data_IF_781314569173
#
_entry.id   IF_781314569173
#
_cell.length_a   1.000
_cell.length_b   1.000
_cell.length_c   1.000
_cell.angle_alpha   90.00
_cell.angle_beta   90.00
_cell.angle_gamma   90.00
#
_symmetry.space_group_name_H-M   'P 1'
#
loop_
_entity.id
_entity.type
_entity.pdbx_description
1 polymer ?
#
# COMPACT_ATOMS: atom_id res chain seq x y z
N UNK A 1 9.72 0.76 -9.66
CA UNK A 1 9.23 1.78 -8.74
C UNK A 1 10.04 3.67 -9.51
N UNK A 2 10.93 3.26 -9.75
CA UNK A 2 12.15 4.25 -10.10
C UNK A 2 11.41 5.54 -10.86
N UNK A 3 10.31 4.99 -11.56
CA UNK A 3 9.18 6.18 -12.43
C UNK A 3 8.10 6.36 -10.99
N UNK A 4 7.73 5.90 -9.99
CA UNK A 4 7.01 6.54 -9.24
C UNK A 4 7.54 7.29 -8.11
N UNK A 5 9.02 7.22 -7.98
CA UNK A 5 9.57 8.33 -7.26
C UNK A 5 10.02 9.36 -8.01
N UNK A 6 9.87 9.48 -9.32
CA UNK A 6 10.44 10.50 -10.06
C UNK A 6 8.84 11.22 -10.05
N UNK A 7 7.77 10.68 -10.18
CA UNK A 7 6.49 11.36 -10.49
C UNK A 7 5.97 11.67 -8.99
N UNK A 8 6.52 11.64 -8.03
CA UNK A 8 6.50 12.17 -6.58
C UNK A 8 7.47 13.34 -6.37
N UNK A 9 8.33 12.93 -6.53
CA UNK A 9 9.73 14.59 -6.64
C UNK A 9 9.04 15.45 -7.10
N UNK A 10 8.41 15.65 -8.83
CA UNK A 10 8.35 16.08 -9.61
C UNK A 10 6.65 16.58 -9.51
N UNK A 11 5.72 16.01 -8.44
CA UNK A 11 4.42 16.69 -7.67
C UNK A 11 5.01 17.54 -7.10
N UNK A 12 5.87 16.77 -5.77
CA UNK A 12 6.20 18.00 -4.61
C UNK A 12 7.35 19.26 -5.13
N UNK A 13 7.35 19.52 -6.31
CA UNK A 13 8.27 20.41 -7.04
C UNK A 13 6.85 21.36 -7.69
N UNK A 14 5.99 21.33 -7.53
CA UNK A 14 4.88 21.81 -8.82
C UNK A 14 4.51 22.97 -8.01
N UNK A 15 4.93 24.04 -8.14
CA UNK A 15 4.31 25.45 -8.14
C UNK A 15 2.37 25.57 -8.08
N UNK A 16 1.68 25.42 -7.21
CA UNK A 16 0.50 25.31 -7.19
C UNK A 16 -0.43 26.83 -6.86
N UNK A 17 -0.63 27.88 -7.64
CA UNK A 17 -1.17 28.73 -7.71
C UNK A 17 -3.05 29.03 -7.29
N UNK A 18 -3.94 28.17 -7.62
CA UNK A 18 -4.88 27.73 -7.81
C UNK A 18 -5.20 26.58 -6.45
N UNK A 19 -6.55 27.22 -6.10
CA UNK A 19 -6.83 25.98 -4.96
C UNK A 19 -7.27 24.55 -5.10
N UNK A 20 -7.67 24.56 -6.27
CA UNK A 20 -8.15 23.15 -7.27
C UNK A 20 -7.08 22.22 -7.63
N UNK A 21 -5.83 23.41 -7.82
CA UNK A 21 -5.26 22.90 -8.62
C UNK A 21 -3.85 22.33 -7.31
N UNK A 22 -4.37 22.72 -6.03
CA UNK A 22 -3.84 22.03 -5.06
C UNK A 22 -4.05 20.54 -4.40
N UNK A 23 -5.26 20.50 -4.83
CA UNK A 23 -6.08 19.27 -4.37
C UNK A 23 -5.65 18.30 -5.54
N UNK A 24 -5.92 18.49 -6.44
CA UNK A 24 -5.24 17.80 -7.85
C UNK A 24 -3.91 16.98 -7.50
N UNK A 25 -2.88 17.99 -7.11
CA UNK A 25 -1.75 17.16 -7.00
C UNK A 25 -1.80 16.51 -5.89
N UNK A 26 -2.33 16.90 -4.24
CA UNK A 26 -2.40 15.95 -3.19
C UNK A 26 -3.03 14.58 -4.18
N UNK A 27 -4.23 14.35 -4.36
CA UNK A 27 -4.91 13.32 -5.05
C UNK A 27 -3.79 12.21 -5.96
N UNK A 28 -3.03 12.79 -6.70
CA UNK A 28 -1.89 12.47 -6.97
C UNK A 28 -0.40 12.40 -6.05
N UNK A 29 -0.76 12.62 -5.28
CA UNK A 29 0.79 12.39 -4.63
C UNK A 29 0.53 11.31 -3.80
N UNK A 30 -1.11 11.16 -3.28
CA UNK A 30 -1.89 10.00 -2.45
C UNK A 30 -1.67 8.61 -3.26
N UNK A 31 -2.29 9.05 -4.94
CA UNK A 31 -2.24 7.93 -5.70
C UNK A 31 -0.82 7.22 -6.12
N UNK A 32 0.42 7.75 -5.75
CA UNK A 32 1.53 7.78 -6.48
C UNK A 32 2.02 7.22 -5.22
N UNK A 33 1.97 7.46 -3.57
CA UNK A 33 2.09 6.62 -2.25
C UNK A 33 1.44 5.35 -2.10
N UNK A 34 -0.10 5.53 -2.77
CA UNK A 34 -0.20 3.83 -2.86
C UNK A 34 0.25 3.26 -3.84
N UNK A 35 0.46 3.60 -4.84
CA UNK A 35 1.28 2.65 -6.09
C UNK A 35 2.47 2.26 -5.36
N UNK A 36 3.40 2.90 -4.65
CA UNK A 36 4.06 2.82 -4.18
C UNK A 36 4.47 1.75 -3.14
N UNK A 37 3.47 1.22 -2.18
CA UNK A 37 3.01 0.61 -1.02
C UNK A 37 2.21 -0.80 -1.99
N UNK A 38 1.96 -0.77 -2.96
CA UNK A 38 1.30 -1.77 -3.28
C UNK A 38 2.56 -2.33 -3.69
N UNK A 39 3.70 -1.51 -4.92
CA UNK A 39 4.91 -2.40 -5.37
C UNK A 39 5.91 -2.93 -3.87
N UNK A 40 5.94 -2.08 -3.23
CA UNK A 40 6.43 -3.26 -1.80
C UNK A 40 6.00 -3.86 -1.12
N UNK A 41 4.87 -4.18 -1.26
CA UNK A 41 4.14 -5.17 -0.65
C UNK A 41 3.88 -6.41 -1.71
N UNK A 42 4.07 -6.19 -2.58
CA UNK A 42 4.57 -7.53 -3.66
C UNK A 42 5.31 -7.81 -3.87
N UNK A 43 6.83 -6.79 -3.53
CA UNK A 43 8.13 -7.24 -3.29
C UNK A 43 8.18 -8.02 -2.27
N UNK A 44 7.87 -7.41 -0.96
CA UNK A 44 7.86 -8.56 0.35
C UNK A 44 7.36 -9.55 0.01
N UNK A 45 6.37 -10.15 -0.83
CA UNK A 45 5.46 -11.52 -0.93
C UNK A 45 6.69 -12.16 -1.96
N UNK A 46 6.81 -12.03 -2.71
CA UNK A 46 7.86 -12.17 -4.18
C UNK A 46 8.67 -12.86 -3.13
N UNK A 47 9.75 -12.12 -2.08
CA UNK A 47 11.09 -11.98 -1.53
C UNK A 47 10.65 -13.32 -0.86
N UNK A 48 9.69 -13.40 0.00
CA UNK A 48 9.58 -14.60 0.73
C UNK A 48 8.91 -16.16 0.50
N UNK A 49 8.49 -15.55 -0.63
CA UNK A 49 7.75 -16.43 -1.59
C UNK A 49 8.26 -17.11 -2.44
N UNK A 50 9.84 -16.71 -2.90
CA UNK A 50 10.66 -17.30 -3.63
C UNK A 50 10.81 -19.18 -3.61
N UNK A 51 10.99 -19.80 -4.21
CA UNK A 51 11.42 -21.05 -4.18
C UNK A 51 12.20 -21.57 -3.91
N UNK A 52 13.20 -22.16 -2.80
CA UNK A 52 14.52 -22.19 -2.07
C UNK A 52 14.97 -23.68 -3.84
N UNK A 53 13.98 -24.40 -4.55
CA UNK A 53 14.58 -25.38 -5.02
C UNK A 53 14.99 -24.65 -6.75
N UNK A 54 14.88 -23.76 -6.84
CA UNK A 54 14.86 -22.80 -8.58
C UNK A 54 16.45 -22.83 -8.62
N UNK A 55 17.20 -23.17 -7.71
CA UNK A 55 18.61 -22.82 -7.73
C UNK A 55 19.73 -24.09 -7.73
N UNK A 56 18.98 -25.29 -7.37
CA UNK A 56 19.25 -26.43 -7.65
C UNK A 56 19.63 -26.96 -9.15
N UNK A 57 20.46 -27.83 -9.77
CA UNK A 57 20.85 -28.37 -11.14
C UNK A 57 19.39 -28.90 -11.60
N UNK A 58 18.08 -29.10 -11.94
CA UNK A 58 16.83 -29.73 -12.16
C UNK A 58 15.72 -28.96 -11.78
N UNK A 59 15.91 -28.36 -10.61
CA UNK A 59 14.46 -27.04 -10.19
C UNK A 59 12.99 -27.29 -11.10
N UNK A 60 13.17 -28.11 -11.08
CA UNK A 60 11.10 -28.04 -11.89
C UNK A 60 9.89 -27.25 -10.92
N UNK A 61 9.38 -26.59 -11.78
CA UNK A 61 8.23 -25.69 -10.89
C UNK A 61 7.89 -24.53 -10.86
N UNK A 62 7.61 -24.00 -9.42
CA UNK A 62 7.08 -22.51 -10.40
C UNK A 62 8.31 -21.69 -9.58
N UNK A 63 8.98 -20.44 -9.91
CA UNK A 63 9.56 -19.57 -8.93
C UNK A 63 9.05 -19.17 -7.98
N UNK A 64 8.10 -18.85 -7.60
CA UNK A 64 7.56 -18.31 -6.10
C UNK A 64 6.54 -19.36 -5.58
N UNK A 65 6.30 -19.84 -4.59
CA UNK A 65 5.10 -20.71 -4.36
C UNK A 65 4.33 -20.16 -2.82
N UNK A 66 5.45 -19.66 -2.14
CA UNK A 66 4.40 -19.13 -0.58
C UNK A 66 4.29 -17.21 -0.57
N UNK A 67 3.68 -17.07 -1.51
CA UNK A 67 2.83 -15.54 -1.55
C UNK A 67 1.87 -15.21 -0.77
N UNK A 68 1.96 -15.66 0.47
CA UNK A 68 0.64 -15.69 1.59
C UNK A 68 1.49 -14.39 2.60
N UNK A 69 0.53 -12.81 3.05
CA UNK A 69 0.89 -12.41 3.85
C UNK A 69 1.12 -12.96 5.43
N UNK A 70 0.81 -14.39 5.48
CA UNK A 70 0.82 -15.20 6.85
C UNK A 70 2.53 -15.28 6.93
N UNK A 71 3.39 -15.41 5.71
CA UNK A 71 4.54 -15.74 5.30
C UNK A 71 5.71 -14.52 5.94
N UNK A 72 4.78 -13.44 6.32
CA UNK A 72 6.05 -12.12 6.51
C UNK A 72 6.33 -12.67 7.44
N UNK A 73 7.48 -11.37 7.76
CA UNK A 73 7.89 -12.25 9.52
C UNK A 73 6.95 -10.73 9.96
N UNK A 74 6.92 -10.92 11.72
CA UNK A 74 5.81 -9.69 12.68
C UNK A 74 6.54 -8.38 11.94
N UNK A 75 7.85 -8.09 11.90
CA UNK A 75 8.30 -6.35 11.80
C UNK A 75 7.80 -6.29 10.25
N UNK A 76 8.01 -7.02 9.71
CA UNK A 76 7.57 -6.96 8.41
C UNK A 76 6.02 -6.75 7.98
N UNK A 77 4.64 -7.14 8.54
CA UNK A 77 3.39 -7.37 8.96
C UNK A 77 3.21 -5.59 9.24
N UNK A 78 3.88 -5.76 10.90
CA UNK A 78 3.77 -4.74 12.08
C UNK A 78 4.52 -3.22 10.55
N UNK A 79 5.32 -3.08 10.16
CA UNK A 79 5.81 -1.70 8.80
C UNK A 79 4.58 -1.64 7.64
N UNK A 80 4.39 -3.04 7.45
CA UNK A 80 3.22 -2.37 6.80
C UNK A 80 1.88 -2.31 6.74
N UNK A 81 1.07 -2.45 7.98
CA UNK A 81 0.32 -2.17 8.90
C UNK A 81 0.15 -0.98 9.20
N UNK A 82 1.35 -0.33 9.77
CA UNK A 82 1.59 1.30 10.34
C UNK A 82 1.40 2.21 8.89
N UNK A 83 2.41 1.36 7.88
CA UNK A 83 1.89 2.08 6.52
C UNK A 83 0.84 2.78 6.09
N UNK A 84 -0.53 1.13 5.85
CA UNK A 84 -1.53 1.20 5.98
C UNK A 84 -2.58 2.34 6.46
N UNK A 85 -2.24 2.50 7.53
CA UNK A 85 -2.94 2.91 8.57
C UNK A 85 -2.51 4.56 8.18
N UNK A 86 -1.07 5.14 8.09
CA UNK A 86 -1.27 6.41 7.87
C UNK A 86 -1.58 6.80 6.38
N UNK A 87 -1.64 5.45 5.40
CA UNK A 87 -2.58 6.19 3.91
C UNK A 87 -3.62 6.14 4.03
N UNK A 88 -4.42 5.42 4.87
CA UNK A 88 -5.79 5.22 5.31
C UNK A 88 -6.51 6.63 5.95
N UNK A 89 -5.44 7.43 6.91
CA UNK A 89 -5.49 8.84 7.58
C UNK A 89 -5.82 9.55 6.56
N UNK A 90 -4.08 9.84 5.53
CA UNK A 90 -4.26 10.58 4.51
C UNK A 90 -5.28 10.80 3.37
N UNK A 91 -5.51 9.71 3.03
CA UNK A 91 -6.88 9.16 2.11
C UNK A 91 -8.21 10.42 2.39
N UNK A 92 -8.68 9.93 3.94
CA UNK A 92 -9.76 10.63 4.45
C UNK A 92 -8.67 12.26 4.59
N UNK A 93 -8.19 12.67 4.92
CA UNK A 93 -7.88 14.07 4.40
C UNK A 93 -8.03 14.71 3.36
N UNK A 94 -7.72 13.84 2.41
CA UNK A 94 -7.66 14.61 0.44
C UNK A 94 -9.23 14.38 0.23
N UNK A 95 -9.94 13.41 0.61
CA UNK A 95 -10.80 12.87 0.39
C UNK A 95 -11.66 14.25 0.55
N UNK A 96 -11.58 14.40 2.00
CA UNK A 96 -12.38 16.09 2.22
C UNK A 96 -12.12 17.05 1.88
N UNK A 97 -10.95 17.65 1.59
CA UNK A 97 -10.58 18.47 0.99
C UNK A 97 -11.64 18.95 -0.53
N UNK A 98 -11.96 18.00 -1.24
CA UNK A 98 -12.93 18.67 -2.31
C UNK A 98 -14.34 17.16 -2.61
N UNK A 99 -14.73 16.09 -1.74
CA UNK A 99 -15.62 15.60 -2.03
C UNK A 99 -16.26 15.73 -0.62
N UNK A 100 -17.81 15.42 -1.43
CA UNK A 100 -18.97 15.15 -0.06
C UNK A 100 -18.36 14.09 0.64
N UNK A 101 -19.07 13.52 1.80
CA UNK A 101 -18.57 12.70 2.97
C UNK A 101 -18.41 11.53 2.31
N UNK A 102 -20.40 11.49 1.68
CA UNK A 102 -21.11 10.22 1.15
C UNK A 102 -19.82 9.50 0.30
N UNK A 103 -19.67 7.94 0.61
CA UNK A 103 -18.89 7.47 -0.26
C UNK A 103 -17.29 7.26 0.17
N UNK A 104 -16.91 7.67 1.61
CA UNK A 104 -15.85 7.71 1.88
C UNK A 104 -15.85 6.19 2.17
N UNK A 105 -16.44 5.69 2.88
CA UNK A 105 -16.41 4.74 3.84
C UNK A 105 -16.37 3.52 2.85
N UNK A 106 -16.87 3.38 1.99
CA UNK A 106 -17.12 2.88 0.85
C UNK A 106 -15.89 2.48 -0.06
N UNK A 107 -15.26 3.47 -0.40
CA UNK A 107 -13.51 3.68 -0.92
C UNK A 107 -13.12 3.74 0.23
N UNK A 108 -13.16 3.51 1.06
CA UNK A 108 -11.86 3.30 2.02
C UNK A 108 -11.61 1.83 2.56
N UNK A 109 -12.92 0.68 2.15
CA UNK A 109 -13.56 -0.52 2.70
C UNK A 109 -12.19 -1.44 1.85
N UNK A 110 -11.76 -1.42 0.80
CA UNK A 110 -10.57 -1.34 0.40
C UNK A 110 -9.16 -1.81 0.57
N UNK A 111 -8.97 -0.67 1.24
CA UNK A 111 -7.29 -0.41 2.50
C UNK A 111 -7.92 -0.59 3.88
N UNK A 112 -8.73 -1.05 3.99
CA UNK A 112 -9.03 -1.08 5.51
C UNK A 112 -9.48 -3.18 5.80
N UNK A 113 -9.91 -3.41 4.35
CA UNK A 113 -9.86 -4.80 4.92
C UNK A 113 -8.41 -5.24 4.59
N UNK A 114 -7.47 -4.85 3.76
CA UNK A 114 -6.04 -4.77 3.50
C UNK A 114 -5.08 -4.86 4.86
N UNK A 115 -6.31 -3.63 5.37
CA UNK A 115 -4.98 -3.24 6.71
C UNK A 115 -5.25 -4.42 7.65
N UNK A 116 -6.53 -5.39 7.66
CA UNK A 116 -7.22 -6.17 8.74
C UNK A 116 -6.31 -7.42 8.60
N UNK A 117 -5.21 -7.88 7.18
CA UNK A 117 -4.96 -9.24 6.95
C UNK A 117 -3.93 -8.88 7.29
N UNK A 118 -3.46 -7.93 8.30
CA UNK A 118 -1.44 -7.47 8.58
C UNK A 118 -2.03 -7.62 10.41
N UNK A 119 -2.92 -7.62 10.60
CA UNK A 119 -2.66 -7.42 12.25
C UNK A 119 -3.48 -8.54 13.06
N UNK A 120 -2.65 -8.74 14.13
CA UNK A 120 -2.73 -10.33 14.88
C UNK A 120 -4.66 -10.44 15.36
N UNK A 121 -5.01 -12.09 15.42
CA UNK A 121 -6.09 -12.17 14.95
C UNK A 121 -6.84 -12.08 16.50
N UNK A 122 -5.96 -11.74 17.68
CA UNK A 122 -6.79 -11.95 19.19
C UNK A 122 -7.38 -9.40 18.81
N UNK A 123 -6.99 -9.65 17.85
CA UNK A 123 -7.57 -7.69 17.97
C UNK A 123 -8.73 -7.71 17.22
N UNK A 124 -9.60 -9.09 16.70
CA UNK A 124 -10.44 -8.87 15.73
C UNK A 124 -11.81 -9.86 16.96
N UNK A 125 -11.42 -9.89 17.90
CA UNK A 125 -12.55 -10.55 18.97
C UNK A 125 -12.60 -10.28 20.37
N UNK A 126 -13.09 -8.64 19.95
CA UNK A 126 -13.90 -7.73 20.69
C UNK A 126 -14.90 -6.71 19.98
N UNK A 127 -15.68 -7.46 19.06
CA UNK A 127 -17.30 -6.75 19.00
C UNK A 127 -18.45 -7.41 18.77
#
# INVERSE_FOLDING_TARGET
>A
MRHIRKCQNELQKAVVHRHNARQVVAELQLTADLQLAACRIGRALVSVGRNPNTQSPGGAGYSVINLGIANLTPTAKTDLANRLLGMLEQYRVVWYTGNIPHGLNESLNVLSTMLKQYLPEETLSSD
#
